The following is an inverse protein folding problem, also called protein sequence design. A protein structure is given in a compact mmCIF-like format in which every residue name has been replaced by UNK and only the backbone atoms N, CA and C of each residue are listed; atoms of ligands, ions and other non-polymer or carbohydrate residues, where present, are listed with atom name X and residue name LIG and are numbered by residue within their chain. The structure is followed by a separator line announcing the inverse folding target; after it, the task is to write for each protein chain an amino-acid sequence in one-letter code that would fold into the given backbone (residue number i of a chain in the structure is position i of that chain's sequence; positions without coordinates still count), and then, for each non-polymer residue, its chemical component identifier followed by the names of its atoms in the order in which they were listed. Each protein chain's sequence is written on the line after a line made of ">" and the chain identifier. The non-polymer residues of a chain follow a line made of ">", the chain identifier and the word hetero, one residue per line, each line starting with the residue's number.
data_IF_391484912191
#
_entry.id   IF_391484912191
#
_cell.length_a   1.000
_cell.length_b   1.000
_cell.length_c   1.000
_cell.angle_alpha   90.00
_cell.angle_beta   90.00
_cell.angle_gamma   90.00
#
_symmetry.space_group_name_H-M   'P 1'
#
loop_
_entity.id
_entity.type
_entity.pdbx_description
1 polymer ?
#
# COMPACT_ATOMS: atom_id res chain seq x y z
N UNK A 1 4.38 -15.59 23.27
CA UNK A 1 2.58 -15.18 22.85
C UNK A 1 2.28 -14.34 23.75
N UNK A 2 1.72 -13.09 23.76
CA UNK A 2 1.10 -12.91 24.79
C UNK A 2 -0.12 -12.57 24.64
N UNK A 3 -1.01 -13.66 25.23
CA UNK A 3 -2.35 -13.85 24.93
C UNK A 3 -3.36 -12.91 25.48
N UNK A 4 -2.68 -11.90 25.88
CA UNK A 4 -3.29 -10.42 27.11
C UNK A 4 -3.70 -9.04 25.78
N UNK A 5 -2.52 -9.69 24.71
CA UNK A 5 -2.35 -8.21 24.04
C UNK A 5 -3.61 -7.70 22.76
N UNK A 6 -4.40 -7.32 22.78
CA UNK A 6 -5.10 -7.35 21.84
C UNK A 6 -4.18 -7.37 20.32
N UNK A 7 -4.84 -8.53 18.95
CA UNK A 7 -4.33 -7.88 17.88
C UNK A 7 -4.09 -6.17 17.53
N UNK A 8 -3.10 -5.82 16.76
CA UNK A 8 -3.20 -4.65 16.29
C UNK A 8 -4.18 -5.19 14.79
N UNK A 9 -5.02 -3.71 14.35
CA UNK A 9 -5.59 -3.76 13.37
C UNK A 9 -4.77 -3.98 12.54
N UNK A 10 -4.87 -4.45 11.12
CA UNK A 10 -3.87 -5.00 10.13
C UNK A 10 -4.55 -4.41 8.61
N UNK A 11 -3.58 -2.80 8.14
CA UNK A 11 -4.26 -2.09 7.12
C UNK A 11 -2.96 -1.91 5.76
N UNK A 12 -3.74 -2.98 4.89
CA UNK A 12 -3.26 -2.77 3.72
C UNK A 12 -3.44 -1.08 2.63
N UNK A 13 -2.24 -0.70 2.69
CA UNK A 13 -2.27 0.44 1.87
C UNK A 13 -1.90 -0.11 0.78
N UNK A 14 -2.76 0.82 0.12
CA UNK A 14 -2.79 0.20 -2.02
C UNK A 14 -1.88 1.35 -2.61
N UNK A 15 -1.27 1.82 -3.20
CA UNK A 15 -0.76 2.94 -3.46
C UNK A 15 0.54 3.23 -4.15
N UNK A 16 0.77 4.19 -4.81
CA UNK A 16 2.39 4.26 -5.37
C UNK A 16 3.05 4.86 -4.21
N UNK A 17 4.43 4.94 -4.48
CA UNK A 17 5.70 5.49 -3.86
C UNK A 17 5.22 6.96 -4.07
N UNK A 18 5.84 7.67 -2.70
CA UNK A 18 6.75 8.65 -2.62
C UNK A 18 7.95 8.91 -1.84
N UNK A 19 9.13 8.67 -2.78
CA UNK A 19 10.72 8.90 -1.95
C UNK A 19 10.78 9.86 -0.77
N UNK A 20 10.29 10.90 -0.60
CA UNK A 20 10.25 12.13 -0.26
C UNK A 20 9.72 11.55 1.39
N UNK A 21 8.90 10.47 0.99
CA UNK A 21 7.72 10.40 2.30
C UNK A 21 6.76 10.75 2.52
N UNK A 22 6.08 12.03 2.07
CA UNK A 22 5.09 13.06 1.96
C UNK A 22 3.72 12.14 2.11
N UNK A 23 3.54 11.45 0.85
CA UNK A 23 2.38 10.79 0.47
C UNK A 23 2.65 9.52 0.06
N UNK A 24 1.57 8.91 -0.76
CA UNK A 24 2.04 7.29 -1.30
C UNK A 24 1.68 6.53 0.17
N UNK A 25 2.56 5.29 -0.23
CA UNK A 25 2.65 4.00 0.95
C UNK A 25 3.30 4.69 2.09
N UNK A 26 4.71 5.32 1.86
CA UNK A 26 5.38 5.93 3.35
C UNK A 26 4.32 6.35 4.00
N UNK A 27 3.97 7.52 3.69
CA UNK A 27 2.60 9.00 4.34
C UNK A 27 1.68 7.74 5.09
N UNK A 28 1.12 6.62 4.43
CA UNK A 28 0.49 5.72 4.56
C UNK A 28 0.46 4.84 5.51
N UNK A 29 1.78 4.58 5.71
CA UNK A 29 2.76 3.95 6.55
C UNK A 29 3.08 4.48 7.91
N UNK A 30 3.36 5.61 7.83
CA UNK A 30 3.26 6.36 9.07
C UNK A 30 2.41 6.77 9.95
N UNK A 31 0.70 6.80 9.09
CA UNK A 31 -0.45 7.31 9.49
C UNK A 31 -0.93 5.98 10.48
N UNK A 32 -0.92 5.07 9.57
CA UNK A 32 -1.44 3.49 10.47
C UNK A 32 -0.42 3.23 11.40
N UNK A 33 0.70 3.51 11.44
CA UNK A 33 1.45 2.96 12.86
C UNK A 33 1.27 4.04 13.69
N UNK A 34 0.84 5.11 13.38
CA UNK A 34 0.51 6.55 14.23
C UNK A 34 -0.46 6.07 15.24
N UNK A 35 -1.16 5.82 14.22
CA UNK A 35 -2.93 5.13 14.85
C UNK A 35 -3.07 4.02 15.67
N UNK A 36 -1.61 3.43 15.77
CA UNK A 36 -1.89 2.12 16.38
C UNK A 36 -2.37 0.60 15.43
N UNK A 37 -2.17 1.08 14.55
CA UNK A 37 -2.28 -0.14 13.12
C UNK A 37 -0.92 -0.76 13.02
N UNK A 38 -1.37 -1.97 12.14
CA UNK A 38 0.12 -2.89 11.59
C UNK A 38 0.06 -2.37 9.90
N UNK A 39 1.09 -1.99 9.49
CA UNK A 39 0.76 -1.03 8.09
C UNK A 39 1.48 -2.20 7.47
N UNK A 40 0.45 -2.42 6.08
CA UNK A 40 1.14 -3.30 4.79
C UNK A 40 1.32 -2.81 3.66
N UNK A 41 1.96 -2.71 2.95
CA UNK A 41 1.30 -1.87 1.56
C UNK A 41 2.07 -3.01 0.45
N UNK A 42 1.05 -2.12 -0.87
CA UNK A 42 1.00 -3.07 -1.76
C UNK A 42 1.09 -1.65 -2.64
N UNK A 43 2.62 -2.02 -3.67
CA UNK A 43 2.94 -0.79 -4.52
C UNK A 43 2.04 -0.90 -5.95
N UNK A 44 1.52 0.13 -6.19
CA UNK A 44 1.21 -0.22 -7.61
C UNK A 44 1.95 0.70 -8.58
N UNK A 45 2.93 1.60 -8.58
CA UNK A 45 4.02 2.24 -9.14
C UNK A 45 4.39 2.89 -8.24
N UNK A 46 5.91 3.28 -9.08
CA UNK A 46 7.25 3.27 -8.43
C UNK A 46 7.32 5.05 -8.74
N UNK A 47 7.67 5.98 -8.32
CA UNK A 47 7.58 7.21 -8.72
C UNK A 47 8.66 7.99 -8.06
N UNK A 48 9.24 9.14 -9.13
CA UNK A 48 10.40 10.06 -8.78
C UNK A 48 9.56 10.85 -8.31
N UNK A 49 9.72 11.11 -7.15
CA UNK A 49 9.00 12.33 -6.55
C UNK A 49 9.92 13.10 -5.39
N UNK A 50 9.97 14.47 -5.53
CA UNK A 50 9.85 15.32 -4.05
C UNK A 50 9.07 16.12 -3.84
N UNK A 51 9.45 17.10 -2.85
CA UNK A 51 8.14 18.04 -2.26
C UNK A 51 8.05 19.13 -3.61
N UNK A 52 8.89 19.46 -4.57
CA UNK A 52 8.17 20.50 -5.57
C UNK A 52 7.29 19.57 -6.81
N UNK A 53 7.07 18.49 -6.70
CA UNK A 53 6.67 17.87 -7.83
C UNK A 53 7.29 16.43 -8.16
N UNK A 54 5.70 15.71 -9.06
CA UNK A 54 6.59 14.20 -9.54
C UNK A 54 7.19 14.29 -11.24
N UNK A 55 8.17 13.59 -10.83
CA UNK A 55 9.17 13.79 -12.19
C UNK A 55 9.26 12.70 -12.99
N UNK A 56 9.02 11.36 -12.70
CA UNK A 56 8.66 10.56 -12.99
C UNK A 56 7.64 9.20 -12.76
N UNK A 57 7.09 8.24 -13.59
CA UNK A 57 6.03 7.03 -12.51
C UNK A 57 6.42 5.75 -13.70
N UNK A 58 6.96 4.49 -13.12
CA UNK A 58 7.18 3.66 -12.97
C UNK A 58 6.16 2.68 -13.05
N UNK A 59 5.53 1.88 -14.09
CA UNK A 59 4.00 1.58 -13.20
C UNK A 59 4.73 0.13 -13.56
N UNK A 60 4.93 -1.24 -12.58
CA UNK A 60 5.26 -2.81 -13.06
C UNK A 60 3.37 -3.08 -13.79
N UNK A 61 3.83 -4.43 -14.49
CA UNK A 61 2.55 -5.16 -15.04
C UNK A 61 1.43 -5.02 -13.91
N UNK A 62 0.21 -5.14 -14.04
CA UNK A 62 -0.98 -5.24 -13.46
C UNK A 62 -0.92 -6.10 -12.37
N UNK A 63 -0.46 -7.61 -13.12
CA UNK A 63 -0.81 -9.20 -12.43
C UNK A 63 0.65 -9.06 -11.32
N UNK A 64 1.75 -8.41 -11.52
CA UNK A 64 2.63 -8.22 -10.49
C UNK A 64 1.57 -7.74 -9.55
N UNK A 65 0.75 -6.78 -9.40
CA UNK A 65 0.21 -6.20 -8.10
C UNK A 65 -0.96 -7.34 -7.54
N UNK A 66 -1.47 -7.96 -8.54
CA UNK A 66 -2.17 -9.13 -8.26
C UNK A 66 -1.56 -10.47 -7.40
N UNK A 67 -0.06 -10.21 -7.41
CA UNK A 67 0.89 -11.31 -7.05
C UNK A 67 0.85 -10.77 -5.61
N UNK A 68 1.46 -9.32 -5.51
CA UNK A 68 1.17 -8.59 -4.43
C UNK A 68 0.39 -8.79 -3.47
N UNK A 69 -0.72 -8.71 -4.06
CA UNK A 69 -1.98 -8.35 -2.93
C UNK A 69 -2.21 -9.88 -2.33
N UNK A 70 -2.24 -11.01 -3.44
CA UNK A 70 -2.40 -12.46 -2.98
C UNK A 70 -1.06 -13.29 -2.02
N UNK A 71 0.08 -12.54 -2.00
CA UNK A 71 1.09 -12.75 -0.84
C UNK A 71 0.56 -12.18 0.31
N UNK A 72 0.22 -10.97 0.47
CA UNK A 72 -0.31 -10.75 1.48
C UNK A 72 -2.03 -11.74 2.49
N UNK A 73 -2.88 -11.58 1.21
CA UNK A 73 -4.09 -11.36 1.71
C UNK A 73 -4.03 -13.59 2.02
N UNK A 74 -3.36 -13.95 1.50
CA UNK A 74 -3.11 -15.57 1.53
C UNK A 74 -2.28 -15.97 3.05
N UNK A 75 -1.64 -15.08 3.31
CA UNK A 75 -0.42 -14.87 5.00
C UNK A 75 -1.06 -14.16 6.18
N UNK A 76 -2.07 -13.11 5.73
CA UNK A 76 -2.81 -11.90 6.69
C UNK A 76 -4.28 -11.79 6.94
N UNK A 77 -4.72 -11.96 7.69
CA UNK A 77 -6.46 -11.17 7.47
C UNK A 77 -5.98 -9.74 7.60
N UNK A 78 -6.65 -9.32 6.52
CA UNK A 78 -6.51 -7.67 7.01
C UNK A 78 -7.75 -7.57 7.41
N UNK A 79 -8.09 -6.48 8.31
CA UNK A 79 -9.15 -5.57 9.06
C UNK A 79 -9.34 -4.41 8.20
N UNK A 80 -8.56 -3.72 7.21
CA UNK A 80 -8.97 -2.38 6.25
C UNK A 80 -7.90 -2.59 5.40
N UNK A 81 -8.69 -2.24 3.63
CA UNK A 81 -7.66 -1.74 2.82
C UNK A 81 -8.13 -0.04 2.30
N UNK A 82 -7.01 0.53 2.17
CA UNK A 82 -6.86 2.23 1.86
C UNK A 82 -6.43 2.13 0.63
N UNK A 83 -6.95 2.67 -0.35
CA UNK A 83 -6.26 2.92 -1.61
C UNK A 83 -6.07 4.34 -2.29
N UNK A 84 -4.88 4.65 -2.48
CA UNK A 84 -4.33 5.18 -2.96
C UNK A 84 -4.63 6.11 -4.65
N UNK A 85 -3.50 6.61 -5.04
CA UNK A 85 -3.28 6.56 -6.40
C UNK A 85 -3.02 4.83 -7.39
N UNK A 86 -3.93 4.46 -8.13
CA UNK A 86 -4.06 3.40 -8.69
C UNK A 86 -3.00 3.49 -9.89
N UNK A 87 -3.58 4.51 -10.47
CA UNK A 87 -2.86 4.93 -11.97
C UNK A 87 -2.96 4.22 -13.64
N UNK A 88 -3.71 3.28 -13.50
CA UNK A 88 -4.11 2.76 -15.13
C UNK A 88 -5.27 2.34 -14.76
N UNK A 89 -5.75 1.24 -15.50
CA UNK A 89 -7.39 0.83 -15.88
C UNK A 89 -6.59 -0.35 -15.68
N UNK A 90 -5.61 -0.87 -15.82
CA UNK A 90 -5.35 -2.70 -15.31
C UNK A 90 -5.22 -2.61 -13.66
N UNK A 91 -4.49 -1.70 -13.24
CA UNK A 91 -4.31 -1.60 -12.33
C UNK A 91 -5.85 -1.37 -11.14
N UNK A 92 -6.55 -0.94 -11.85
CA UNK A 92 -7.83 -0.72 -11.00
C UNK A 92 -8.83 -1.72 -10.87
N UNK A 93 -8.26 -2.56 -12.22
CA UNK A 93 -8.94 -3.87 -12.41
C UNK A 93 -8.68 -4.96 -11.36
N UNK A 94 -7.14 -4.64 -11.54
CA UNK A 94 -6.21 -5.89 -10.73
C UNK A 94 -7.38 -5.50 -9.21
N UNK A 95 -7.34 -4.43 -8.77
CA UNK A 95 -7.80 -4.20 -7.25
C UNK A 95 -9.18 -4.80 -6.95
N UNK A 96 -9.79 -4.62 -7.94
CA UNK A 96 -11.42 -5.07 -7.54
C UNK A 96 -11.75 -6.65 -7.81
N UNK A 97 -10.46 -7.01 -8.76
CA UNK A 97 -10.75 -8.85 -8.43
C UNK A 97 -10.55 -9.30 -7.43
#
# INVERSE_FOLDING_TARGET
>A
MTPARPALPRVLSIAGTDPSGGAGTAADTKSISAAGGFAMTAVTCLVAQNTTGVQAIHTPPADFLSRQLRSVSDDVELDAIKTGMLGTTEIIAAVCA
#
